data_IF_548055652848
#
_entry.id   IF_548055652848
#
_cell.length_a   1.000
_cell.length_b   1.000
_cell.length_c   1.000
_cell.angle_alpha   90.00
_cell.angle_beta   90.00
_cell.angle_gamma   90.00
#
_symmetry.space_group_name_H-M   'P 1'
#
loop_
_entity.id
_entity.type
_entity.pdbx_description
1 polymer ?
#
# COMPACT_ATOMS: atom_id res chain seq x y z
N UNK A 1 12.34 3.85 10.31
CA UNK A 1 11.08 4.97 10.94
C UNK A 1 9.92 4.68 11.41
N UNK A 2 8.99 5.95 12.08
CA UNK A 2 8.32 5.64 12.97
C UNK A 2 6.87 5.15 12.46
N UNK A 3 6.20 3.75 12.70
CA UNK A 3 4.51 3.58 11.93
C UNK A 3 4.11 4.74 12.14
N UNK A 4 4.08 5.89 12.34
CA UNK A 4 3.27 7.33 12.47
C UNK A 4 2.49 7.64 11.74
N UNK A 5 2.91 7.25 10.19
CA UNK A 5 3.07 8.43 8.93
C UNK A 5 2.28 7.66 7.69
N UNK A 6 1.04 6.49 8.03
CA UNK A 6 0.86 5.63 7.11
C UNK A 6 -0.91 6.11 6.20
N UNK A 7 -1.48 6.47 6.91
CA UNK A 7 -3.13 7.49 7.07
C UNK A 7 -2.90 8.86 7.26
N UNK A 8 -2.24 9.64 7.10
CA UNK A 8 -2.01 11.43 7.47
C UNK A 8 -3.09 11.84 7.22
N UNK A 9 -3.69 12.00 7.78
CA UNK A 9 -5.30 13.56 7.38
C UNK A 9 -4.63 14.56 7.66
N UNK A 10 -4.61 15.24 6.70
CA UNK A 10 -4.39 16.70 6.59
C UNK A 10 -5.92 17.85 6.85
N UNK A 11 -5.81 18.77 8.00
CA UNK A 11 -6.86 19.15 8.21
C UNK A 11 -6.78 20.88 7.78
N UNK A 12 -7.02 21.05 6.75
CA UNK A 12 -6.66 22.48 6.23
C UNK A 12 -8.25 23.25 6.48
N UNK A 13 -7.92 24.65 7.09
CA UNK A 13 -8.98 25.24 7.74
C UNK A 13 -8.64 26.95 8.01
N UNK A 14 -9.30 28.04 8.03
CA UNK A 14 -8.99 29.37 8.55
C UNK A 14 -8.72 29.41 9.81
N UNK A 15 -7.79 29.78 10.48
CA UNK A 15 -7.49 30.45 11.57
C UNK A 15 -8.53 30.64 12.20
N UNK A 16 -9.87 31.49 12.40
CA UNK A 16 -10.93 31.70 12.89
C UNK A 16 -11.71 29.88 13.31
N UNK A 17 -11.60 28.81 12.23
CA UNK A 17 -12.65 27.93 12.53
C UNK A 17 -11.43 27.01 13.32
N UNK A 18 -10.69 27.04 13.98
CA UNK A 18 -9.77 26.47 15.15
C UNK A 18 -10.46 25.99 15.82
N UNK A 19 -11.07 26.28 16.83
CA UNK A 19 -12.07 25.68 17.89
C UNK A 19 -12.96 24.01 17.44
N UNK A 20 -13.41 24.57 15.86
CA UNK A 20 -14.45 23.57 15.27
C UNK A 20 -13.33 22.18 15.15
N UNK A 21 -12.18 22.63 14.44
CA UNK A 21 -11.14 21.70 13.37
C UNK A 21 -10.56 20.87 14.65
N UNK A 22 -10.54 21.43 15.81
CA UNK A 22 -9.87 20.80 17.04
C UNK A 22 -10.73 20.08 17.69
N UNK A 23 -12.26 20.10 17.99
CA UNK A 23 -12.96 19.09 18.16
C UNK A 23 -12.99 18.09 17.29
N UNK A 24 -12.67 18.30 15.90
CA UNK A 24 -12.95 17.33 14.94
C UNK A 24 -11.90 16.61 15.34
N UNK A 25 -10.41 17.06 15.15
CA UNK A 25 -9.35 16.39 15.03
C UNK A 25 -9.34 15.26 16.13
N UNK A 26 -9.43 15.97 17.70
CA UNK A 26 -9.68 14.88 18.75
C UNK A 26 -10.61 13.59 18.78
N UNK A 27 -11.63 13.64 17.75
CA UNK A 27 -12.99 12.94 17.13
C UNK A 27 -12.30 11.91 16.32
N UNK A 28 -11.61 12.60 15.07
CA UNK A 28 -10.86 11.37 14.47
C UNK A 28 -9.76 10.48 15.29
N UNK A 29 -8.85 11.34 16.19
CA UNK A 29 -8.06 10.91 16.61
C UNK A 29 -8.96 9.45 17.87
N UNK A 30 -9.97 9.50 18.55
CA UNK A 30 -10.84 8.85 19.29
C UNK A 30 -11.16 7.97 18.46
N UNK A 31 -11.67 7.67 16.84
CA UNK A 31 -11.74 6.49 16.12
C UNK A 31 -10.78 5.95 15.59
N UNK A 32 -9.36 6.19 15.62
CA UNK A 32 -8.39 5.56 15.87
C UNK A 32 -7.27 6.26 14.69
N UNK A 33 -7.48 7.54 13.93
CA UNK A 33 -7.04 7.99 12.65
C UNK A 33 -6.25 8.83 12.93
N UNK A 34 -5.17 9.45 12.43
CA UNK A 34 -4.22 9.97 12.37
C UNK A 34 -4.21 11.10 11.64
N UNK A 35 -5.08 12.14 12.38
CA UNK A 35 -5.12 13.34 12.10
C UNK A 35 -3.98 14.40 12.39
N UNK A 36 -2.96 15.43 11.00
CA UNK A 36 -2.55 16.20 11.81
C UNK A 36 -3.34 18.17 11.34
N UNK A 37 -2.77 18.55 12.34
CA UNK A 37 -3.43 19.84 12.89
C UNK A 37 -1.64 20.75 13.25
N UNK A 38 -1.75 22.16 12.31
CA UNK A 38 -0.71 22.61 12.69
C UNK A 38 -0.25 22.93 14.50
N UNK A 39 -1.23 23.51 15.17
CA UNK A 39 -1.31 23.76 16.36
C UNK A 39 -0.90 22.69 17.51
N UNK A 40 -1.56 21.85 16.84
CA UNK A 40 -1.06 20.24 18.01
C UNK A 40 0.05 19.17 17.65
N UNK A 41 0.43 19.23 16.42
CA UNK A 41 1.51 18.72 16.01
C UNK A 41 3.04 19.12 15.18
N UNK A 42 2.64 20.86 15.34
CA UNK A 42 3.79 21.62 14.78
C UNK A 42 4.92 21.57 16.23
N UNK A 43 5.83 21.24 16.34
CA UNK A 43 7.02 21.53 17.12
C UNK A 43 7.52 22.93 17.38
N UNK A 44 7.79 23.82 18.46
CA UNK A 44 8.08 24.96 19.13
C UNK A 44 9.93 24.89 18.32
N UNK A 45 9.80 25.59 17.27
CA UNK A 45 11.33 26.32 16.28
C UNK A 45 11.38 25.79 15.38
N UNK A 46 10.13 25.21 14.52
CA UNK A 46 9.97 24.30 13.26
C UNK A 46 9.82 25.52 12.46
N UNK A 47 10.30 25.46 11.06
CA UNK A 47 9.83 26.04 10.54
C UNK A 47 8.65 25.73 9.35
N UNK A 48 7.74 26.79 10.28
CA UNK A 48 6.00 26.10 10.02
C UNK A 48 5.88 26.35 8.58
N UNK A 49 6.27 26.78 7.95
CA UNK A 49 5.81 26.96 6.75
C UNK A 49 6.75 25.68 5.62
N UNK A 50 7.50 24.89 5.91
CA UNK A 50 7.85 23.70 5.34
C UNK A 50 7.50 22.35 6.11
N UNK A 51 7.19 22.36 7.17
CA UNK A 51 6.49 21.58 7.87
C UNK A 51 4.98 21.44 7.42
N UNK A 52 4.51 22.50 6.92
CA UNK A 52 3.02 21.90 6.36
C UNK A 52 3.01 21.63 5.04
N UNK A 53 4.14 22.09 4.29
CA UNK A 53 4.30 21.92 2.52
C UNK A 53 4.57 19.62 2.96
N UNK A 54 5.30 19.45 3.65
CA UNK A 54 6.12 18.30 3.78
C UNK A 54 4.68 17.07 4.46
N UNK A 55 4.06 18.27 5.70
CA UNK A 55 2.56 17.78 6.12
C UNK A 55 1.48 17.23 4.94
N UNK A 56 1.24 18.13 4.03
CA UNK A 56 0.59 17.88 2.93
C UNK A 56 0.85 16.72 1.92
N UNK A 57 1.97 17.09 1.66
CA UNK A 57 2.73 15.87 0.78
C UNK A 57 2.62 14.80 1.53
N UNK A 58 2.49 14.71 2.43
CA UNK A 58 2.80 13.21 2.61
C UNK A 58 1.73 12.59 3.65
N UNK A 59 0.63 13.21 3.19
CA UNK A 59 -0.99 12.98 3.55
C UNK A 59 -1.80 11.85 2.31
N UNK A 60 -2.32 11.11 3.23
CA UNK A 60 -3.18 10.56 2.23
C UNK A 60 -4.71 10.77 1.81
N UNK A 61 -4.75 11.65 3.03
CA UNK A 61 -6.18 12.49 2.67
C UNK A 61 -5.95 14.13 3.35
N UNK A 62 -6.46 14.64 2.64
CA UNK A 62 -6.73 16.11 3.09
C UNK A 62 -8.22 16.73 2.85
N UNK A 63 -8.80 16.72 4.49
CA UNK A 63 -9.76 17.28 4.79
C UNK A 63 -10.13 18.90 4.74
N UNK A 64 -11.08 19.41 3.80
CA UNK A 64 -10.76 21.30 3.72
C UNK A 64 -12.04 21.44 3.98
N UNK A 65 -12.05 22.30 5.33
CA UNK A 65 -13.30 22.92 5.93
C UNK A 65 -13.46 24.11 5.17
N UNK A 66 -14.37 24.46 4.89
CA UNK A 66 -15.49 25.56 4.31
C UNK A 66 -16.36 26.04 5.15
N UNK A 67 -16.04 27.38 5.28
CA UNK A 67 -16.78 28.47 6.28
C UNK A 67 -16.92 30.17 5.46
N UNK A 68 -17.74 30.70 6.15
CA UNK A 68 -17.72 32.04 5.94
C UNK A 68 -16.26 32.38 5.90
N UNK A 69 -15.57 32.36 7.04
CA UNK A 69 -14.23 32.96 6.73
C UNK A 69 -13.35 32.11 5.80
N UNK A 70 -13.58 30.95 5.65
CA UNK A 70 -12.32 30.37 4.93
C UNK A 70 -12.79 30.53 3.30
N UNK A 71 -13.92 30.72 2.91
CA UNK A 71 -13.88 31.10 1.34
C UNK A 71 -13.89 33.16 1.67
N UNK A 72 -14.61 33.68 2.32
CA UNK A 72 -15.14 35.06 2.25
C UNK A 72 -13.70 36.28 1.85
N UNK A 73 -12.69 36.00 2.98
CA UNK A 73 -11.46 36.65 2.74
C UNK A 73 -10.30 36.62 1.88
N UNK A 74 -9.85 37.52 1.59
CA UNK A 74 -8.67 37.51 0.75
C UNK A 74 -7.43 37.55 1.54
N UNK A 75 -6.58 36.93 1.87
CA UNK A 75 -5.50 36.78 2.28
C UNK A 75 -4.68 35.09 2.88
N UNK A 76 -4.30 34.77 4.04
CA UNK A 76 -3.33 33.79 4.53
C UNK A 76 -4.42 32.00 3.73
N UNK A 77 -5.61 32.01 4.37
CA UNK A 77 -6.11 31.04 4.16
C UNK A 77 -6.74 30.62 2.56
N UNK A 78 -5.96 31.60 1.64
CA UNK A 78 -5.95 31.16 0.02
C UNK A 78 -5.09 30.48 0.13
N UNK A 79 -3.93 30.24 0.98
CA UNK A 79 -2.71 30.08 0.57
C UNK A 79 -2.67 28.28 1.21
N UNK A 80 -3.39 27.93 1.95
CA UNK A 80 -3.01 26.33 2.33
C UNK A 80 -4.20 26.13 1.33
N UNK A 81 -5.16 26.56 1.12
CA UNK A 81 -6.24 26.36 -0.14
C UNK A 81 -5.63 26.23 -1.78
N UNK A 82 -4.78 27.20 -1.69
CA UNK A 82 -3.75 26.89 -2.96
C UNK A 82 -3.11 25.66 -2.61
N UNK A 83 -2.03 25.98 -1.92
CA UNK A 83 -1.04 24.54 -1.43
C UNK A 83 -2.28 23.13 -1.85
N UNK A 84 -3.08 23.03 -1.10
CA UNK A 84 -4.20 22.05 -1.50
C UNK A 84 -4.19 21.79 -3.12
N UNK A 85 -4.51 23.09 -3.66
CA UNK A 85 -5.27 22.93 -5.30
C UNK A 85 -3.95 22.47 -5.98
N UNK A 86 -2.99 23.22 -5.70
CA UNK A 86 -1.22 22.83 -6.59
C UNK A 86 -1.25 21.76 -6.12
N UNK A 87 -1.35 20.86 -5.26
CA UNK A 87 -1.06 19.69 -4.83
C UNK A 87 -2.25 18.68 -5.79
N UNK A 88 -3.03 18.51 -5.94
CA UNK A 88 -3.83 18.48 -7.08
C UNK A 88 -3.72 18.18 -8.53
N UNK A 89 -3.02 19.08 -9.18
CA UNK A 89 -2.55 19.25 -10.19
C UNK A 89 -1.38 18.35 -9.85
N UNK A 90 -0.31 17.93 -9.63
CA UNK A 90 0.93 17.06 -9.46
C UNK A 90 0.61 16.21 -8.97
N UNK A 91 -0.52 15.18 -9.00
CA UNK A 91 -1.15 14.04 -8.46
C UNK A 91 -1.84 12.95 -9.34
N UNK A 92 -0.88 11.88 -9.71
CA UNK A 92 -1.45 11.01 -10.55
C UNK A 92 -3.12 10.62 -10.06
N UNK A 93 -3.80 10.49 -11.26
CA UNK A 93 -5.26 10.50 -11.06
C UNK A 93 -5.09 8.88 -10.18
N UNK A 94 -6.20 9.43 -8.74
CA UNK A 94 -6.46 8.44 -7.99
C UNK A 94 -5.12 8.28 -6.84
N UNK A 95 -4.60 9.07 -6.48
CA UNK A 95 -3.50 8.79 -5.37
C UNK A 95 -3.74 9.63 -4.14
N UNK A 96 -4.45 11.21 -3.96
CA UNK A 96 -4.98 11.95 -3.03
C UNK A 96 -6.27 12.00 -3.02
N UNK A 97 -6.70 11.63 -1.85
CA UNK A 97 -8.61 12.02 -1.60
C UNK A 97 -8.74 13.12 -0.89
N UNK A 98 -8.95 14.20 -1.68
CA UNK A 98 -9.61 15.39 -0.80
C UNK A 98 -10.78 15.43 -0.57
N UNK A 99 -11.34 15.51 0.61
CA UNK A 99 -12.47 15.38 1.47
C UNK A 99 -13.45 16.96 1.72
N UNK A 100 -14.13 17.85 0.86
CA UNK A 100 -14.97 19.04 0.95
C UNK A 100 -15.50 18.62 2.25
N UNK A 101 -15.35 19.37 3.52
CA UNK A 101 -16.54 19.83 3.96
C UNK A 101 -16.93 21.03 4.71
N UNK A 102 -18.26 20.94 5.27
CA UNK A 102 -18.72 22.78 5.60
C UNK A 102 -19.03 22.91 7.39
N UNK A 103 -18.72 23.83 7.56
CA UNK A 103 -18.79 24.37 9.21
C UNK A 103 -20.04 24.16 9.38
N UNK A 104 -20.55 25.31 8.53
CA UNK A 104 -21.89 26.02 8.37
C UNK A 104 -22.67 25.78 6.78
N UNK A 105 -24.08 26.36 6.73
CA UNK A 105 -25.03 26.63 5.84
C UNK A 105 -23.75 27.55 4.56
N UNK A 106 -23.00 27.44 4.03
CA UNK A 106 -21.80 28.17 3.24
C UNK A 106 -21.57 27.56 1.96
N UNK A 107 -22.11 28.63 0.46
CA UNK A 107 -21.49 27.98 -0.54
C UNK A 107 -19.91 27.19 -0.92
N UNK A 108 -19.82 26.44 -1.39
CA UNK A 108 -18.72 26.27 -1.20
C UNK A 108 -17.91 26.73 -2.80
N UNK A 109 -16.94 27.04 -2.56
CA UNK A 109 -16.43 27.78 -3.74
C UNK A 109 -16.07 26.84 -4.90
N UNK A 110 -15.99 28.06 -6.27
CA UNK A 110 -16.22 27.02 -7.66
C UNK A 110 -15.70 26.02 -8.12
N UNK A 111 -14.18 26.34 -7.73
CA UNK A 111 -13.13 25.10 -7.72
C UNK A 111 -13.49 23.93 -7.33
N UNK A 112 -14.08 23.75 -5.81
CA UNK A 112 -15.08 22.56 -5.34
C UNK A 112 -16.04 22.38 -5.84
N UNK A 113 -16.53 22.84 -6.82
CA UNK A 113 -18.22 22.98 -6.86
C UNK A 113 -18.03 20.90 -7.69
N UNK A 114 -17.29 20.86 -8.18
CA UNK A 114 -17.79 19.02 -9.13
C UNK A 114 -17.18 17.84 -7.69
N UNK A 115 -17.10 18.62 -6.52
CA UNK A 115 -16.27 17.42 -5.94
C UNK A 115 -17.81 17.15 -4.64
N UNK A 116 -18.19 16.32 -4.19
CA UNK A 116 -19.04 16.21 -3.40
C UNK A 116 -18.29 16.33 -2.02
N UNK A 117 -19.23 17.20 -1.53
CA UNK A 117 -19.09 17.41 -0.02
C UNK A 117 -19.49 17.06 1.56
N UNK A 118 -19.64 17.03 2.56
CA UNK A 118 -19.81 16.43 3.67
C UNK A 118 -20.37 17.95 4.56
N UNK A 119 -21.27 17.84 5.07
CA UNK A 119 -22.31 18.96 5.92
C UNK A 119 -21.97 18.60 7.40
N UNK A 120 -20.58 19.32 8.28
CA UNK A 120 -20.17 18.73 9.76
C UNK A 120 -21.40 18.86 10.76
N UNK A 121 -22.19 20.33 10.10
CA UNK A 121 -23.57 20.72 11.59
C UNK A 121 -24.52 19.72 10.80
N UNK A 122 -24.29 18.85 10.20
CA UNK A 122 -26.03 17.74 9.99
C UNK A 122 -25.41 16.49 10.90
N UNK A 123 -26.75 15.99 11.61
CA UNK A 123 -25.94 15.13 12.87
C UNK A 123 -25.08 13.56 12.69
N UNK A 124 -25.58 13.48 11.27
CA UNK A 124 -24.16 12.29 10.50
C UNK A 124 -22.94 12.61 9.72
N UNK A 125 -22.79 14.04 9.79
CA UNK A 125 -21.62 14.72 9.05
C UNK A 125 -20.26 14.13 9.20
N UNK A 126 -19.98 13.69 10.68
CA UNK A 126 -18.94 13.37 10.56
C UNK A 126 -18.52 11.58 10.57
N UNK A 127 -19.62 10.54 10.19
CA UNK A 127 -20.08 9.36 10.21
C UNK A 127 -19.46 9.20 8.92
N UNK A 128 -20.33 10.25 7.99
CA UNK A 128 -19.95 10.17 6.44
C UNK A 128 -18.37 10.33 6.41
N UNK A 129 -17.36 11.68 6.56
CA UNK A 129 -16.56 11.10 6.59
C UNK A 129 -15.89 10.22 7.07
N UNK A 130 -15.72 9.17 8.07
CA UNK A 130 -15.18 7.94 8.94
C UNK A 130 -15.56 6.99 7.51
N UNK A 131 -16.70 7.03 7.21
CA UNK A 131 -16.96 5.98 5.92
C UNK A 131 -16.43 6.05 4.75
N UNK A 132 -16.08 7.65 4.72
CA UNK A 132 -15.13 7.88 2.90
C UNK A 132 -13.71 7.49 3.39
N UNK A 133 -13.08 7.75 4.39
CA UNK A 133 -11.93 7.20 4.86
C UNK A 133 -11.60 5.80 5.16
N UNK A 134 -12.46 5.32 5.71
CA UNK A 134 -12.56 3.80 5.93
C UNK A 134 -12.04 3.10 4.55
N UNK A 135 -13.36 3.66 3.71
CA UNK A 135 -13.73 2.84 2.34
C UNK A 135 -12.53 3.06 1.56
N UNK A 136 -11.96 4.31 1.72
CA UNK A 136 -11.06 4.45 0.88
C UNK A 136 -9.58 3.57 1.41
N UNK A 137 -9.14 3.85 2.61
CA UNK A 137 -8.22 2.77 3.16
C UNK A 137 -8.97 1.51 2.35
N UNK A 138 -10.05 1.08 2.42
CA UNK A 138 -10.28 -0.06 1.79
C UNK A 138 -9.92 -0.83 1.28
N UNK A 139 -9.97 -0.21 -0.11
CA UNK A 139 -10.15 0.08 -1.21
C UNK A 139 -8.65 -0.13 -2.12
N UNK A 140 -7.37 0.75 -1.59
CA UNK A 140 -6.32 0.84 -1.91
C UNK A 140 -5.61 -0.26 -1.67
N UNK A 141 -6.26 -1.40 -0.33
CA UNK A 141 -5.83 -2.63 0.25
C UNK A 141 -6.29 -3.44 -0.92
N UNK A 142 -6.86 -3.41 -1.60
CA UNK A 142 -7.14 -4.37 -2.71
C UNK A 142 -6.77 -4.00 -4.03
N UNK A 143 -6.42 -4.66 -4.94
CA UNK A 143 -6.23 -4.81 -6.19
C UNK A 143 -6.84 -6.06 -7.32
N UNK A 144 -8.13 -4.88 -8.52
CA UNK A 144 -8.86 -5.74 -8.77
C UNK A 144 -8.20 -6.02 -10.35
N UNK A 145 -7.40 -7.27 -10.87
CA UNK A 145 -7.12 -7.42 -12.07
C UNK A 145 -8.36 -7.10 -12.91
N UNK A 146 -8.33 -6.16 -13.94
CA UNK A 146 -9.03 -6.35 -14.72
C UNK A 146 -9.35 -7.12 -16.07
N UNK A 147 -8.19 -8.18 -16.20
CA UNK A 147 -7.92 -9.03 -17.23
C UNK A 147 -8.83 -10.15 -16.85
N UNK A 148 -9.25 -10.59 -15.66
CA UNK A 148 -9.96 -11.80 -15.08
C UNK A 148 -11.10 -11.23 -14.23
N UNK A 149 -11.04 -9.99 -13.40
CA UNK A 149 -12.19 -9.86 -12.35
C UNK A 149 -11.85 -10.09 -11.23
N UNK A 150 -10.10 -10.93 -10.68
CA UNK A 150 -9.68 -10.98 -9.54
C UNK A 150 -9.30 -10.20 -8.91
N UNK A 151 -9.97 -10.31 -7.28
CA UNK A 151 -9.47 -8.98 -6.31
C UNK A 151 -8.43 -9.53 -5.28
N UNK A 152 -7.25 -8.88 -5.05
CA UNK A 152 -6.36 -9.42 -4.47
C UNK A 152 -6.09 -8.68 -3.28
N UNK A 153 -5.54 -8.90 -2.50
CA UNK A 153 -5.12 -7.75 -1.09
C UNK A 153 -3.74 -7.57 -1.59
N UNK A 154 -3.39 -6.18 -0.93
CA UNK A 154 -2.06 -5.36 -1.50
C UNK A 154 -1.95 -5.00 0.03
N UNK A 155 -0.75 -4.60 -0.16
CA UNK A 155 -0.15 -4.24 1.57
C UNK A 155 0.87 -3.00 1.12
N UNK A 156 1.13 -1.63 1.69
CA UNK A 156 2.38 -1.14 1.85
C UNK A 156 3.53 -1.27 2.56
N UNK A 157 4.40 -1.74 1.76
CA UNK A 157 5.98 -2.00 2.53
C UNK A 157 6.73 -1.14 2.07
N UNK A 158 7.62 -0.01 3.10
CA UNK A 158 9.02 0.47 2.16
C UNK A 158 8.36 1.36 1.67
N UNK A 159 7.56 1.87 1.55
CA UNK A 159 6.70 3.02 0.61
C UNK A 159 6.63 2.06 -0.98
N UNK A 160 5.91 1.09 -0.98
CA UNK A 160 5.48 0.58 -2.16
C UNK A 160 4.32 -0.38 -2.08
N UNK A 161 3.43 -0.26 -3.08
CA UNK A 161 2.13 -1.30 -2.48
C UNK A 161 2.77 -2.76 -3.39
N UNK A 162 2.67 -3.56 -2.48
CA UNK A 162 2.78 -5.08 -2.53
C UNK A 162 1.85 -5.50 -2.79
N UNK A 163 1.36 -7.04 -3.93
CA UNK A 163 0.70 -7.61 -3.51
C UNK A 163 0.71 -8.75 -1.96
N UNK A 164 -0.31 -8.64 -1.58
CA UNK A 164 -0.75 -9.52 -0.06
C UNK A 164 -0.97 -11.17 -0.30
N UNK A 165 -1.71 -11.17 -1.83
CA UNK A 165 -1.75 -12.80 -2.19
C UNK A 165 -0.76 -12.99 -3.36
N UNK A 166 -0.59 -14.29 -3.79
CA UNK A 166 0.05 -14.73 -4.51
C UNK A 166 -0.73 -14.49 -6.09
N UNK A 167 -0.29 -14.23 -7.36
CA UNK A 167 -1.04 -14.07 -8.34
C UNK A 167 -1.52 -15.09 -8.84
N UNK A 168 -2.40 -15.17 -9.60
CA UNK A 168 -3.66 -16.43 -9.89
C UNK A 168 -3.93 -16.09 -10.85
N UNK A 169 -3.53 -15.49 -12.02
CA UNK A 169 -3.92 -15.37 -13.40
C UNK A 169 -4.04 -16.15 -14.27
N UNK A 170 -4.76 -17.27 -14.90
CA UNK A 170 -4.07 -18.17 -16.28
C UNK A 170 -3.91 -17.34 -17.53
N UNK A 171 -2.80 -17.54 -17.67
CA UNK A 171 -1.75 -17.51 -19.18
C UNK A 171 -1.90 -18.70 -20.05
N UNK A 172 -2.50 -19.67 -19.59
CA UNK A 172 -2.32 -20.84 -20.38
C UNK A 172 -0.70 -21.43 -20.14
N UNK A 173 0.13 -21.31 -21.00
CA UNK A 173 1.55 -21.98 -21.05
C UNK A 173 2.15 -21.53 -20.00
N UNK A 174 2.98 -22.07 -19.31
CA UNK A 174 4.24 -21.95 -18.21
C UNK A 174 3.76 -21.08 -16.39
N UNK A 175 2.57 -21.94 -16.74
CA UNK A 175 1.76 -21.78 -15.34
C UNK A 175 0.82 -23.15 -15.10
N UNK A 176 1.20 -23.61 -13.24
CA UNK A 176 0.19 -24.58 -13.03
C UNK A 176 -0.43 -24.06 -11.43
N UNK A 177 -1.28 -24.98 -11.25
CA UNK A 177 -1.62 -25.05 -9.36
C UNK A 177 -0.58 -25.98 -9.03
N UNK A 178 -0.66 -25.41 -7.72
CA UNK A 178 0.42 -26.44 -6.78
C UNK A 178 -0.22 -27.93 -6.91
N UNK A 179 0.66 -28.95 -7.01
CA UNK A 179 0.65 -30.49 -7.26
C UNK A 179 -0.90 -30.41 -8.53
N UNK A 180 -0.96 -29.73 -9.13
CA UNK A 180 -1.82 -29.69 -10.41
C UNK A 180 -3.11 -30.64 -9.58
N UNK A 181 -3.35 -29.70 -8.12
CA UNK A 181 -4.58 -30.08 -7.70
C UNK A 181 -5.77 -29.04 -7.65
N UNK A 182 -6.95 -29.14 -8.30
CA UNK A 182 -7.67 -28.14 -8.17
C UNK A 182 -8.21 -27.56 -6.94
N UNK A 183 -8.29 -26.56 -6.43
CA UNK A 183 -8.35 -25.76 -4.87
C UNK A 183 -7.44 -25.24 -4.21
N UNK A 184 -6.23 -25.59 -4.59
CA UNK A 184 -4.97 -25.12 -4.41
C UNK A 184 -5.07 -23.39 -4.80
N UNK A 185 -5.53 -23.28 -5.94
CA UNK A 185 -5.48 -21.67 -6.32
C UNK A 185 -5.82 -20.57 -5.15
N UNK A 186 -6.98 -21.33 -4.46
CA UNK A 186 -7.73 -20.14 -2.96
C UNK A 186 -7.29 -19.94 -2.52
N UNK A 187 -5.86 -21.55 -2.08
CA UNK A 187 -4.74 -20.78 -0.84
C UNK A 187 -3.35 -20.25 -1.21
N UNK A 188 -2.94 -21.11 -2.57
CA UNK A 188 -1.34 -20.67 -2.76
C UNK A 188 -1.53 -20.06 -3.91
N UNK A 189 -2.29 -19.58 -4.58
CA UNK A 189 -2.53 -19.35 -6.38
C UNK A 189 -1.97 -20.14 -7.16
N UNK A 190 -1.30 -19.68 -8.54
CA UNK A 190 -0.17 -20.25 -9.47
C UNK A 190 0.85 -20.37 -9.32
N UNK A 191 1.73 -21.46 -9.36
CA UNK A 191 3.34 -20.86 -9.91
C UNK A 191 3.47 -20.88 -11.42
N UNK A 192 4.24 -19.54 -11.91
CA UNK A 192 4.82 -19.39 -12.89
C UNK A 192 6.36 -19.71 -13.10
N UNK A 193 6.77 -20.44 -14.81
CA UNK A 193 8.19 -20.29 -15.24
C UNK A 193 8.32 -18.89 -15.12
N UNK A 194 9.38 -18.22 -15.18
CA UNK A 194 10.20 -16.95 -14.85
C UNK A 194 9.53 -16.00 -16.09
N UNK A 195 9.55 -16.47 -17.40
CA UNK A 195 9.38 -15.68 -18.41
C UNK A 195 7.44 -15.86 -18.48
N UNK A 196 7.07 -16.77 -17.68
CA UNK A 196 5.89 -16.27 -17.71
C UNK A 196 4.98 -15.52 -16.70
N UNK A 197 5.62 -15.60 -15.44
CA UNK A 197 5.67 -14.30 -14.53
C UNK A 197 5.69 -13.16 -15.02
N UNK A 198 6.81 -12.60 -15.99
CA UNK A 198 6.73 -11.56 -16.91
C UNK A 198 5.47 -11.29 -17.52
N UNK A 199 4.87 -12.40 -18.35
CA UNK A 199 3.64 -12.31 -19.08
C UNK A 199 2.47 -11.96 -18.37
N UNK A 200 2.43 -12.62 -16.64
CA UNK A 200 1.34 -12.69 -16.27
C UNK A 200 0.95 -11.29 -15.60
N UNK A 201 2.16 -10.27 -15.40
CA UNK A 201 2.32 -9.10 -14.82
C UNK A 201 1.14 -8.11 -15.27
N UNK A 202 0.17 -7.48 -14.16
CA UNK A 202 -0.96 -6.77 -14.59
C UNK A 202 -0.50 -5.60 -14.87
N UNK A 203 -1.45 -4.65 -15.70
CA UNK A 203 -1.01 -3.24 -15.77
C UNK A 203 -0.66 -2.34 -15.08
N UNK A 204 0.27 -1.45 -15.40
CA UNK A 204 0.65 -0.90 -13.68
C UNK A 204 1.08 -1.53 -12.96
N UNK A 205 1.60 -2.80 -12.73
CA UNK A 205 2.73 -3.86 -11.62
C UNK A 205 3.74 -4.49 -12.64
N UNK A 206 4.38 -4.58 -11.68
CA UNK A 206 5.91 -5.36 -11.73
C UNK A 206 6.35 -6.44 -10.95
N UNK A 207 7.10 -6.70 -11.11
CA UNK A 207 7.90 -8.39 -10.13
C UNK A 207 8.91 -7.08 -9.22
N UNK A 208 8.96 -7.32 -8.12
CA UNK A 208 10.25 -6.86 -7.07
C UNK A 208 11.46 -7.41 -8.07
N UNK A 209 12.72 -5.95 -7.75
CA UNK A 209 13.93 -5.78 -7.83
C UNK A 209 14.58 -6.75 -6.67
N UNK A 210 15.76 -7.34 -6.51
CA UNK A 210 16.45 -7.76 -5.88
C UNK A 210 17.03 -6.74 -4.33
N UNK A 211 17.30 -5.65 -5.18
CA UNK A 211 17.58 -4.56 -4.05
C UNK A 211 16.02 -4.32 -3.35
N UNK A 212 14.88 -4.24 -3.70
CA UNK A 212 13.73 -4.26 -2.98
C UNK A 212 13.22 -5.02 -2.09
N UNK A 213 13.43 -6.51 -2.36
CA UNK A 213 13.80 -7.27 -1.48
C UNK A 213 14.67 -7.59 -0.50
N UNK A 214 15.66 -7.27 -0.39
CA UNK A 214 17.05 -6.74 0.38
C UNK A 214 15.65 -5.47 1.42
N UNK A 215 15.91 -4.29 0.59
CA UNK A 215 15.20 -3.02 1.89
C UNK A 215 14.25 -3.61 2.54
N UNK A 216 13.42 -4.77 2.46
CA UNK A 216 12.33 -5.17 2.91
C UNK A 216 12.39 -5.90 3.87
N UNK A 217 13.60 -7.17 3.89
CA UNK A 217 14.11 -7.79 4.44
C UNK A 217 14.72 -7.21 5.85
N UNK A 218 15.40 -6.43 5.53
CA UNK A 218 16.29 -5.09 6.20
C UNK A 218 15.35 -4.62 7.51
N UNK A 219 14.49 -3.89 6.69
CA UNK A 219 13.53 -3.40 7.38
C UNK A 219 12.85 -4.47 8.32
N UNK A 220 12.60 -5.41 8.37
CA UNK A 220 11.83 -6.43 9.24
C UNK A 220 13.43 -7.65 10.04
N UNK A 221 13.91 -6.75 10.30
CA UNK A 221 15.49 -6.50 11.22
C UNK A 221 16.19 -8.06 10.46
N UNK A 222 16.41 -8.25 9.32
CA UNK A 222 17.24 -9.16 8.16
C UNK A 222 16.84 -10.82 8.01
N UNK A 223 17.66 -10.97 7.45
CA UNK A 223 17.57 -12.59 6.90
C UNK A 223 17.47 -13.91 7.86
N UNK A 224 18.58 -13.40 9.15
CA UNK A 224 18.30 -14.07 10.28
C UNK A 224 17.72 -13.36 11.64
N UNK A 225 17.29 -14.38 12.17
CA UNK A 225 16.46 -14.34 13.68
C UNK A 225 18.20 -14.07 14.04
N UNK A 226 18.59 -13.27 14.95
CA UNK A 226 19.56 -13.14 16.40
C UNK A 226 19.19 -12.62 17.36
N UNK A 227 20.20 -12.57 18.59
CA UNK A 227 19.21 -11.98 19.93
C UNK A 227 19.52 -11.00 19.95
N UNK A 228 18.99 -10.16 18.72
CA UNK A 228 18.85 -8.74 19.17
C UNK A 228 17.09 -8.25 17.98
N UNK A 229 17.03 -9.54 17.18
CA UNK A 229 16.30 -9.41 16.31
C UNK A 229 15.30 -11.15 15.51
N UNK A 230 14.12 -10.64 15.59
CA UNK A 230 13.15 -11.42 15.52
C UNK A 230 13.68 -12.03 13.89
N UNK A 231 14.36 -11.55 13.48
CA UNK A 231 14.52 -11.88 12.13
C UNK A 231 13.25 -11.19 11.30
N UNK A 232 13.45 -10.99 9.47
CA UNK A 232 12.36 -10.41 8.42
C UNK A 232 11.12 -12.24 8.49
N UNK A 233 11.77 -13.49 8.96
CA UNK A 233 10.68 -14.36 8.73
C UNK A 233 9.18 -14.39 9.00
N UNK A 234 9.24 -14.22 10.39
CA UNK A 234 8.04 -14.04 11.25
C UNK A 234 7.08 -12.81 10.82
N UNK A 235 8.04 -12.08 10.71
CA UNK A 235 6.95 -10.77 10.15
C UNK A 235 6.05 -10.47 9.35
N UNK A 236 6.52 -11.39 8.16
CA UNK A 236 6.66 -11.22 6.98
C UNK A 236 5.64 -12.37 6.60
N UNK A 237 5.50 -13.48 7.11
CA UNK A 237 4.57 -15.07 7.25
C UNK A 237 3.24 -14.62 7.17
N UNK A 238 2.20 -15.36 6.42
CA UNK A 238 0.84 -15.35 6.60
C UNK A 238 0.95 -15.11 8.63
N UNK A 239 -0.05 -14.39 9.00
CA UNK A 239 -0.68 -13.81 10.48
C UNK A 239 0.56 -13.35 10.92
N UNK A 240 1.55 -12.73 10.50
CA UNK A 240 3.16 -11.76 10.98
C UNK A 240 2.22 -10.23 11.35
N UNK A 241 3.00 -9.68 11.41
CA UNK A 241 2.80 -8.35 11.78
C UNK A 241 2.81 -7.58 10.49
N UNK A 242 3.18 -7.67 9.01
CA UNK A 242 3.49 -7.04 8.09
C UNK A 242 2.28 -6.59 7.31
N UNK A 243 1.71 -7.68 7.23
CA UNK A 243 0.55 -8.08 6.16
C UNK A 243 1.15 -8.41 5.06
N UNK A 244 2.48 -8.96 4.69
CA UNK A 244 2.71 -9.47 3.31
C UNK A 244 2.16 -10.63 3.17
N UNK A 245 2.20 -11.52 4.18
CA UNK A 245 1.00 -12.96 4.25
C UNK A 245 2.02 -14.17 3.51
N UNK A 246 3.86 -13.47 3.83
CA UNK A 246 3.58 -15.02 2.71
C UNK A 246 3.57 -16.58 2.84
N UNK A 247 3.37 -17.16 1.98
CA UNK A 247 3.03 -18.52 1.92
C UNK A 247 4.14 -19.58 1.82
N UNK A 248 4.04 -20.56 2.80
CA UNK A 248 4.96 -21.60 2.28
C UNK A 248 4.20 -22.54 0.78
N UNK A 249 3.81 -22.25 0.01
CA UNK A 249 3.56 -22.94 -0.95
C UNK A 249 4.15 -23.41 -2.13
N UNK A 250 5.47 -24.25 -1.53
CA UNK A 250 6.25 -24.96 -2.35
C UNK A 250 6.60 -24.21 -4.28
N UNK A 251 7.63 -25.25 -5.06
CA UNK A 251 7.97 -24.90 -6.60
C UNK A 251 7.79 -26.09 -7.11
N UNK A 252 7.79 -25.51 -8.34
CA UNK A 252 7.44 -27.14 -9.48
C UNK A 252 9.09 -26.54 -10.28
N UNK A 253 9.31 -28.14 -10.20
CA UNK A 253 10.55 -27.97 -10.64
C UNK A 253 11.16 -28.62 -12.24
N UNK A 254 11.54 -28.36 -12.93
CA UNK A 254 11.53 -29.12 -14.54
C UNK A 254 12.56 -28.93 -15.09
N UNK A 255 13.54 -30.35 -14.83
CA UNK A 255 14.69 -30.33 -15.83
C UNK A 255 14.24 -31.30 -16.92
N UNK A 256 15.14 -30.77 -18.02
CA UNK A 256 14.79 -31.60 -19.26
C UNK A 256 14.76 -32.60 -19.52
N UNK A 257 15.45 -33.24 -18.58
CA UNK A 257 16.06 -35.05 -18.56
C UNK A 257 15.04 -36.03 -17.66
N UNK A 258 14.53 -35.22 -16.39
CA UNK A 258 14.53 -35.76 -15.34
C UNK A 258 12.54 -35.66 -14.81
N UNK A 259 11.59 -34.77 -16.04
CA UNK A 259 10.34 -34.50 -15.93
C UNK A 259 10.23 -33.87 -14.97
N UNK A 260 9.07 -32.96 -14.83
CA UNK A 260 8.53 -32.16 -13.66
C UNK A 260 8.05 -32.64 -12.52
N UNK A 261 7.91 -32.09 -11.30
CA UNK A 261 7.45 -32.61 -10.39
C UNK A 261 7.44 -31.03 -9.56
N UNK A 262 6.79 -31.47 -8.07
CA UNK A 262 6.38 -30.25 -7.27
C UNK A 262 7.32 -31.15 -5.33
N UNK A 263 7.84 -29.86 -5.30
CA UNK A 263 8.39 -29.79 -3.92
C UNK A 263 8.39 -28.42 -2.61
N UNK A 264 8.25 -28.72 -1.31
CA UNK A 264 8.46 -27.97 -0.20
C UNK A 264 7.32 -27.25 0.13
N UNK A 265 6.13 -27.68 -0.61
CA UNK A 265 4.86 -27.01 0.28
C UNK A 265 4.62 -27.70 1.31
N UNK A 266 4.32 -26.45 2.25
CA UNK A 266 4.37 -26.38 3.52
C UNK A 266 5.24 -26.01 4.28
N UNK A 267 6.33 -26.14 3.94
CA UNK A 267 7.66 -26.01 4.26
C UNK A 267 8.75 -24.86 3.68
N UNK A 268 9.00 -24.83 2.14
CA UNK A 268 9.00 -23.53 1.73
C UNK A 268 8.48 -22.80 0.57
N UNK A 269 8.37 -21.30 0.68
CA UNK A 269 7.90 -20.58 0.01
C UNK A 269 8.60 -19.77 -1.34
N UNK A 270 8.29 -19.88 -2.39
CA UNK A 270 9.32 -19.62 -3.72
C UNK A 270 8.88 -18.46 -4.68
N UNK A 271 9.10 -17.62 -4.54
CA UNK A 271 8.72 -16.32 -5.34
C UNK A 271 9.80 -15.46 -6.19
N UNK A 272 9.18 -15.11 -7.93
CA UNK A 272 10.02 -14.24 -8.49
C UNK A 272 10.83 -13.01 -8.25
N UNK A 273 11.58 -12.39 -8.38
CA UNK A 273 12.04 -11.17 -8.86
C UNK A 273 11.66 -10.87 -10.42
N UNK A 274 12.18 -9.68 -10.71
CA UNK A 274 12.10 -9.39 -11.82
C UNK A 274 13.58 -9.08 -12.61
N UNK A 275 14.88 -9.33 -11.31
CA UNK A 275 16.30 -9.31 -12.08
C UNK A 275 16.44 -10.72 -12.26
N UNK A 276 17.30 -10.52 -13.42
CA UNK A 276 17.80 -11.37 -13.98
C UNK A 276 19.32 -11.57 -13.61
N UNK A 277 19.89 -13.37 -13.41
CA UNK A 277 20.98 -14.13 -12.74
C UNK A 277 21.99 -13.71 -14.18
N UNK A 278 21.87 -14.58 -15.07
CA UNK A 278 22.30 -14.48 -15.91
C UNK A 278 21.32 -15.58 -17.00
N UNK A 279 21.85 -16.10 -18.35
CA UNK A 279 20.85 -16.79 -19.38
C UNK A 279 19.95 -17.28 -19.02
N UNK A 280 20.33 -18.30 -18.28
CA UNK A 280 19.58 -19.27 -17.72
C UNK A 280 18.89 -19.49 -16.25
N UNK A 281 18.98 -18.13 -15.14
CA UNK A 281 18.90 -18.36 -13.89
C UNK A 281 18.24 -16.86 -13.65
N UNK A 282 17.37 -16.34 -12.80
CA UNK A 282 16.80 -15.44 -12.49
C UNK A 282 16.96 -15.38 -11.12
N UNK A 283 17.03 -14.09 -10.15
CA UNK A 283 16.85 -14.20 -8.94
C UNK A 283 15.43 -14.58 -8.22
N UNK A 284 15.45 -15.44 -7.60
CA UNK A 284 14.08 -15.61 -6.74
C UNK A 284 14.57 -15.53 -5.28
N UNK A 285 13.58 -15.30 -4.12
CA UNK A 285 13.44 -15.14 -3.16
C UNK A 285 12.64 -16.36 -2.23
N UNK A 286 13.49 -16.74 -0.95
CA UNK A 286 12.49 -17.65 -0.14
C UNK A 286 12.12 -17.40 1.49
N UNK A 287 11.04 -18.29 1.37
CA UNK A 287 10.55 -18.17 2.81
C UNK A 287 11.09 -20.05 3.47
N UNK A 288 12.04 -20.35 4.36
CA UNK A 288 11.98 -21.24 4.74
C UNK A 288 11.35 -21.69 6.43
N UNK A 289 10.64 -22.54 6.44
CA UNK A 289 10.65 -22.75 7.91
C UNK A 289 11.09 -23.39 9.03
N UNK A 290 12.05 -24.44 8.43
CA UNK A 290 13.16 -24.89 9.32
C UNK A 290 14.14 -24.16 9.97
N UNK A 291 14.36 -23.43 9.31
CA UNK A 291 15.32 -22.51 9.54
C UNK A 291 14.99 -20.61 9.55
N UNK A 292 13.61 -20.65 9.80
CA UNK A 292 12.99 -19.77 9.87
C UNK A 292 13.63 -18.17 9.59
N UNK A 293 14.31 -18.35 7.85
CA UNK A 293 14.83 -17.53 7.20
C UNK A 293 14.23 -17.02 6.23
N UNK A 294 14.83 -15.53 5.61
CA UNK A 294 14.19 -15.43 4.22
C UNK A 294 15.82 -14.59 3.74
N UNK A 295 15.55 -15.32 2.55
CA UNK A 295 17.19 -15.07 1.45
C UNK A 295 16.53 -15.18 -0.19
N UNK A 296 17.65 -14.65 -0.88
CA UNK A 296 17.69 -14.39 -2.15
C UNK A 296 18.22 -15.39 -2.74
N UNK A 297 18.59 -16.03 -4.04
CA UNK A 297 18.87 -16.75 -4.34
C UNK A 297 19.09 -16.60 -6.23
N UNK A 298 19.63 -17.60 -6.88
CA UNK A 298 19.51 -17.81 -8.19
C UNK A 298 18.49 -18.77 -8.68
N UNK A 299 18.10 -19.03 -9.93
CA UNK A 299 16.68 -19.86 -9.67
C UNK A 299 17.17 -20.27 -11.21
N UNK A 300 16.43 -21.47 -11.86
CA UNK A 300 16.92 -21.57 -12.93
C UNK A 300 15.02 -21.17 -13.67
N UNK A 301 15.34 -20.73 -15.15
CA UNK A 301 13.75 -19.76 -15.44
C UNK A 301 12.46 -20.66 -15.55
N UNK A 302 12.77 -22.05 -15.87
CA UNK A 302 12.17 -23.14 -16.18
C UNK A 302 11.67 -23.60 -14.87
N UNK A 303 12.26 -22.90 -13.76
CA UNK A 303 11.12 -23.80 -12.26
C UNK A 303 10.01 -22.56 -12.59
N UNK A 304 8.74 -23.25 -11.68
CA UNK A 304 7.53 -22.36 -11.42
C UNK A 304 7.61 -21.97 -9.91
N UNK A 305 7.55 -20.68 -9.77
CA UNK A 305 7.30 -20.21 -8.46
C UNK A 305 6.77 -19.34 -8.40
N UNK A 306 5.94 -18.76 -7.12
CA UNK A 306 4.74 -17.68 -6.90
C UNK A 306 5.01 -16.58 -7.13
N UNK A 307 4.63 -15.86 -7.45
CA UNK A 307 4.57 -14.18 -7.93
C UNK A 307 3.78 -13.53 -6.71
N UNK A 308 4.63 -12.12 -6.45
CA UNK A 308 3.44 -10.79 -5.55
C UNK A 308 4.46 -9.96 -6.50
N UNK A 309 3.42 -9.21 -6.85
CA UNK A 309 3.98 -7.84 -7.79
C UNK A 309 3.81 -6.54 -7.17
N UNK A 310 4.66 -5.66 -7.58
CA UNK A 310 5.00 -4.17 -7.28
C UNK A 310 3.90 -3.43 -7.93
N UNK A 311 3.09 -2.59 -7.22
CA UNK A 311 2.80 -1.32 -8.38
C UNK A 311 3.85 -0.37 -8.78
N UNK A 312 3.99 -0.53 -10.18
CA UNK A 312 4.90 0.52 -10.57
C UNK A 312 4.18 1.74 -11.09
N UNK A 313 5.07 3.08 -10.74
CA UNK A 313 5.08 4.51 -10.25
C UNK A 313 5.15 4.97 -11.47
#
# INVERSE_FOLDING_TARGET
MSKKNKDRIFLCHANEDKEQVLSFYDKLKAAGFNPWLDKKDLLPGQHWDREIRRALQNSRFIIIFFSHHSVSKRGYVQRELKLALNALEEIPEGQIFIIPVRLENHPIPEAFRHIHYVDLFESEGFELVVNVIETEIGRSNYFTDLRDDQVYKTVELVGKTWMAENLNYDIGEGCWFYDDNPGNEKKYGRLYTWNAAKRACPPGWRLPTVEEIDELIDHFGGEEKSFFTEGAYSPLMEGGTSGFNALLGGERYSYMNAGAGFFFQGRSGYYWTGTQFNDTNANAYSFDSDDQEVGSFPMLKTFALSCRYLQAF
#
